data_IF_562174915608
#
_entry.id   IF_562174915608
#
_cell.length_a   1.000
_cell.length_b   1.000
_cell.length_c   1.000
_cell.angle_alpha   90.00
_cell.angle_beta   90.00
_cell.angle_gamma   90.00
#
_symmetry.space_group_name_H-M   'P 1'
#
loop_
_entity.id
_entity.type
_entity.pdbx_description
1 polymer ?
#
# COMPACT_ATOMS: atom_id res chain seq x y z
N UNK A 1 45.98 -0.96 21.55
CA UNK A 1 44.72 -1.35 21.84
C UNK A 1 43.50 -0.28 21.90
N UNK A 2 43.35 0.95 22.35
CA UNK A 2 42.30 1.54 21.86
C UNK A 2 42.09 2.36 20.53
N UNK A 3 43.45 2.51 19.60
CA UNK A 3 42.69 3.04 17.96
C UNK A 3 41.77 1.93 17.50
N UNK A 4 41.99 0.70 17.78
CA UNK A 4 41.68 -0.39 17.02
C UNK A 4 39.53 -0.59 17.48
N UNK A 5 39.51 -0.24 18.88
CA UNK A 5 37.88 -0.45 19.00
C UNK A 5 37.44 1.05 18.90
N UNK A 6 38.55 2.07 18.54
CA UNK A 6 37.33 3.36 17.72
C UNK A 6 36.99 3.14 16.62
N UNK A 7 37.82 2.71 15.64
CA UNK A 7 38.02 2.09 14.44
C UNK A 7 36.28 1.10 14.10
N UNK A 8 36.26 -0.11 15.16
CA UNK A 8 35.14 -0.31 15.22
C UNK A 8 34.06 0.05 15.48
N UNK A 9 33.55 0.67 16.61
CA UNK A 9 32.61 1.69 16.59
C UNK A 9 32.39 2.42 15.73
N UNK A 10 33.08 3.15 15.50
CA UNK A 10 32.66 3.97 13.86
C UNK A 10 32.33 3.27 12.28
N UNK A 11 33.04 1.78 12.62
CA UNK A 11 32.19 1.04 11.36
C UNK A 11 31.00 0.55 11.76
N UNK A 12 30.90 0.05 13.05
CA UNK A 12 29.29 0.00 13.73
C UNK A 12 28.65 0.99 13.45
N UNK A 13 28.69 2.42 13.49
CA UNK A 13 27.97 3.26 13.39
C UNK A 13 27.75 3.62 12.16
N UNK A 14 28.90 3.63 11.31
CA UNK A 14 28.83 3.78 9.86
C UNK A 14 27.83 2.39 9.04
N UNK A 15 27.83 1.82 9.44
CA UNK A 15 26.58 0.35 9.05
C UNK A 15 25.29 0.94 9.76
N UNK A 16 25.55 1.34 10.74
CA UNK A 16 23.89 1.50 11.78
C UNK A 16 23.08 2.90 10.59
N UNK A 17 23.97 3.74 9.98
CA UNK A 17 23.39 5.10 9.41
C UNK A 17 23.05 5.18 7.91
N UNK A 18 22.78 4.00 7.09
CA UNK A 18 22.24 4.01 5.58
C UNK A 18 21.03 3.86 5.60
N UNK A 19 19.98 5.56 6.34
CA UNK A 19 18.67 5.01 6.48
C UNK A 19 18.38 4.39 4.62
N UNK A 20 17.51 3.46 4.17
CA UNK A 20 17.18 3.44 3.32
C UNK A 20 16.26 4.14 2.52
N UNK A 21 17.54 4.74 1.75
CA UNK A 21 16.59 5.95 0.54
C UNK A 21 15.36 5.69 0.02
N UNK A 22 14.39 6.80 0.43
CA UNK A 22 12.92 6.49 -0.12
C UNK A 22 12.67 7.07 -1.64
N UNK A 23 12.23 6.31 -2.54
CA UNK A 23 12.58 6.49 -3.93
C UNK A 23 11.30 7.22 -4.42
N UNK A 24 9.82 6.95 -3.10
CA UNK A 24 8.32 8.12 -3.87
C UNK A 24 7.58 7.85 -2.65
N UNK A 25 7.09 9.20 -2.07
CA UNK A 25 6.27 9.11 -1.11
C UNK A 25 5.41 10.21 -1.60
N UNK A 26 3.63 9.18 -0.72
CA UNK A 26 2.28 9.80 -1.25
C UNK A 26 1.85 10.42 -0.19
N UNK A 27 0.42 10.55 -0.19
CA UNK A 27 -0.18 10.76 0.56
C UNK A 27 -1.61 9.85 0.12
N UNK A 28 -2.55 9.30 0.96
CA UNK A 28 -3.62 8.61 0.46
C UNK A 28 -4.52 8.91 0.97
N UNK A 29 -5.65 9.69 0.38
CA UNK A 29 -6.94 10.00 1.44
C UNK A 29 -7.49 9.24 0.85
N UNK A 30 -8.71 8.71 1.67
CA UNK A 30 -10.46 7.84 1.46
C UNK A 30 -10.97 9.26 0.99
N UNK A 31 -11.64 9.17 -0.19
CA UNK A 31 -12.65 10.47 -0.24
C UNK A 31 -13.76 9.89 0.80
N UNK A 32 -14.27 11.04 1.43
CA UNK A 32 -15.36 10.58 2.25
C UNK A 32 -16.96 11.30 1.49
N UNK A 33 -17.83 10.51 0.55
CA UNK A 33 -18.87 10.61 -0.12
C UNK A 33 -19.81 10.93 0.63
N UNK A 34 -20.39 11.85 0.69
CA UNK A 34 -21.60 12.62 1.03
C UNK A 34 -22.81 11.77 1.64
N UNK A 35 -23.55 11.45 1.92
CA UNK A 35 -24.27 10.52 2.67
C UNK A 35 -25.30 9.52 1.42
N UNK A 36 -25.48 8.42 1.30
CA UNK A 36 -26.17 8.14 0.30
C UNK A 36 -25.69 7.92 -1.05
N UNK A 37 -24.57 8.46 -1.60
CA UNK A 37 -23.61 8.14 -2.65
C UNK A 37 -22.41 7.25 -2.77
N UNK A 38 -22.73 6.04 -3.32
CA UNK A 38 -21.90 4.21 -3.07
C UNK A 38 -20.85 4.21 -3.58
N UNK A 39 -20.13 5.36 -4.04
CA UNK A 39 -18.27 5.30 -4.35
C UNK A 39 -17.77 5.32 -3.48
N UNK A 40 -17.07 4.37 -2.44
CA UNK A 40 -15.68 4.59 -2.13
C UNK A 40 -14.57 4.78 -3.08
N UNK A 41 -13.43 5.65 -2.69
CA UNK A 41 -12.50 5.73 -3.63
C UNK A 41 -11.62 6.93 -2.99
N UNK A 42 -10.16 6.51 -3.24
CA UNK A 42 -9.32 7.04 -2.90
C UNK A 42 -8.53 8.00 -3.74
N UNK A 43 -8.43 9.22 -3.63
CA UNK A 43 -7.02 10.40 -4.44
C UNK A 43 -5.49 9.90 -3.51
N UNK A 44 -5.04 10.03 -4.56
CA UNK A 44 -3.61 9.56 -4.17
C UNK A 44 -2.35 10.80 -4.32
N UNK A 45 -1.93 11.75 -3.21
CA UNK A 45 -1.19 12.62 -3.95
C UNK A 45 0.12 13.10 -3.91
N UNK A 46 0.68 13.92 -4.23
CA UNK A 46 2.19 13.81 -3.76
C UNK A 46 2.77 13.87 -2.45
N UNK A 47 3.82 13.53 -1.88
CA UNK A 47 4.50 13.78 -0.61
C UNK A 47 3.90 14.97 -0.05
N UNK A 48 3.42 16.29 -0.42
CA UNK A 48 3.23 17.37 0.20
C UNK A 48 1.58 17.82 0.40
N UNK A 49 0.47 16.69 -0.08
CA UNK A 49 -0.55 16.74 -0.40
C UNK A 49 -0.86 17.70 -1.72
N UNK A 50 0.04 18.62 -2.10
CA UNK A 50 -0.83 19.63 -3.22
C UNK A 50 -1.34 19.30 -4.18
N UNK A 51 -0.65 18.34 -5.39
CA UNK A 51 -0.79 17.50 -6.70
C UNK A 51 -1.66 16.27 -6.36
N UNK A 52 -3.05 16.11 -6.57
CA UNK A 52 -3.62 14.88 -6.70
C UNK A 52 -2.63 13.87 -8.59
N UNK A 53 -2.08 12.70 -8.09
CA UNK A 53 -1.55 12.65 -8.82
C UNK A 53 -2.65 10.98 -9.70
N UNK A 54 -3.20 10.68 -8.74
CA UNK A 54 -4.24 9.10 -9.09
C UNK A 54 -5.44 9.05 -8.37
N UNK A 55 -5.94 8.33 -9.36
CA UNK A 55 -7.52 7.68 -7.85
C UNK A 55 -7.65 6.61 -7.73
N UNK A 56 -8.27 6.09 -7.13
CA UNK A 56 -9.09 4.87 -7.26
C UNK A 56 -10.50 4.68 -7.13
N UNK A 57 -11.13 4.41 -8.60
CA UNK A 57 -12.62 4.49 -8.09
C UNK A 57 -13.07 2.87 -8.08
N UNK A 58 -13.74 2.40 -6.90
CA UNK A 58 -14.87 1.36 -6.46
C UNK A 58 -15.49 1.46 -7.34
N UNK A 59 -16.60 0.17 -8.03
CA UNK A 59 -17.04 0.33 -9.08
C UNK A 59 -18.82 -0.44 -8.68
N UNK A 60 -18.14 -1.34 -7.75
CA UNK A 60 -19.67 -2.42 -6.87
C UNK A 60 -19.83 -1.78 -5.52
N UNK A 61 -20.71 -1.77 -4.83
CA UNK A 61 -20.91 -1.28 -3.31
C UNK A 61 -20.38 -2.73 -2.23
N UNK A 62 -20.28 -3.57 -2.66
CA UNK A 62 -19.73 -5.13 -2.00
C UNK A 62 -18.81 -4.93 -2.63
N UNK A 63 -17.91 -4.61 -3.21
CA UNK A 63 -16.48 -4.09 -3.23
C UNK A 63 -15.70 -5.54 -4.23
N UNK A 64 -16.84 -5.94 -5.22
CA UNK A 64 -15.71 -6.93 -6.47
C UNK A 64 -14.52 -6.17 -7.69
N UNK A 65 -14.75 -4.97 -8.06
CA UNK A 65 -13.97 -4.59 -9.01
C UNK A 65 -14.11 -2.91 -8.90
N UNK A 66 -12.43 -2.70 -8.89
CA UNK A 66 -11.76 -0.87 -8.25
C UNK A 66 -10.79 -1.10 -9.49
N UNK A 67 -10.47 0.55 -9.94
CA UNK A 67 -9.84 0.63 -10.93
C UNK A 67 -8.81 1.92 -10.47
N UNK A 68 -7.53 1.78 -10.87
CA UNK A 68 -6.61 3.15 -10.37
C UNK A 68 -6.85 3.55 -11.95
N UNK A 69 -6.92 5.05 -11.91
CA UNK A 69 -7.05 5.84 -13.07
C UNK A 69 -5.51 7.48 -12.68
N UNK A 70 -5.03 7.73 -13.68
CA UNK A 70 -4.89 9.06 -13.91
C UNK A 70 -5.90 10.49 -12.64
N UNK A 71 -5.20 11.21 -12.32
CA UNK A 71 -5.93 12.38 -11.92
C UNK A 71 -6.86 13.02 -12.78
N UNK A 72 -6.73 12.85 -14.06
CA UNK A 72 -7.98 13.11 -14.91
C UNK A 72 -9.25 12.06 -15.21
N UNK A 73 -8.85 10.88 -14.90
CA UNK A 73 -9.92 9.68 -15.01
C UNK A 73 -9.79 9.59 -16.48
N UNK A 74 -8.64 10.05 -16.93
CA UNK A 74 -8.66 9.12 -18.43
C UNK A 74 -7.96 7.96 -19.07
N UNK A 75 -6.82 8.02 -18.48
CA UNK A 75 -5.94 6.60 -18.64
C UNK A 75 -6.28 5.35 -17.46
N UNK A 76 -6.37 4.51 -17.62
CA UNK A 76 -6.67 3.13 -16.68
C UNK A 76 -4.96 2.39 -16.33
N UNK A 77 -4.77 2.54 -15.21
CA UNK A 77 -3.10 2.16 -14.87
C UNK A 77 -3.35 0.62 -14.59
N UNK A 78 -4.27 0.30 -13.87
CA UNK A 78 -4.66 -0.78 -12.96
C UNK A 78 -5.72 -1.53 -12.87
N UNK A 79 -6.22 -2.29 -12.76
CA UNK A 79 -7.67 -2.94 -12.59
C UNK A 79 -7.20 -4.11 -11.00
N UNK A 80 -8.03 -3.98 -10.33
CA UNK A 80 -8.10 -4.86 -9.27
C UNK A 80 -9.75 -5.77 -9.23
N UNK A 81 -9.82 -6.89 -9.26
CA UNK A 81 -10.97 -7.24 -8.99
C UNK A 81 -11.04 -8.89 -8.62
N UNK A 82 -11.89 -9.55 -7.75
CA UNK A 82 -12.39 -10.57 -6.83
C UNK A 82 -12.85 -10.29 -5.71
N UNK A 83 -12.85 -11.33 -4.85
CA UNK A 83 -13.61 -11.55 -3.61
C UNK A 83 -13.26 -11.19 -2.01
N UNK A 84 -13.24 -10.12 -1.54
CA UNK A 84 -13.01 -9.11 -0.77
C UNK A 84 -13.85 -9.25 0.73
N UNK A 85 -14.46 -10.16 1.31
CA UNK A 85 -15.20 -9.93 1.85
C UNK A 85 -14.19 -9.85 3.44
N UNK A 86 -14.94 -9.28 4.65
CA UNK A 86 -14.32 -9.13 5.92
C UNK A 86 -13.17 -10.39 6.49
N UNK A 87 -13.83 -11.61 5.97
CA UNK A 87 -13.49 -12.57 6.55
C UNK A 87 -12.20 -13.38 6.00
N UNK A 88 -12.48 -13.11 4.18
CA UNK A 88 -11.69 -13.70 3.49
C UNK A 88 -11.52 -12.70 2.08
N UNK A 89 -9.73 -12.53 1.83
CA UNK A 89 -9.70 -11.70 1.22
C UNK A 89 -8.71 -12.58 -0.37
N UNK A 90 -9.17 -12.71 -0.99
CA UNK A 90 -8.57 -13.15 -2.33
C UNK A 90 -8.67 -12.63 -3.77
N UNK A 91 -7.60 -11.36 -3.80
CA UNK A 91 -8.25 -10.85 -5.10
C UNK A 91 -7.09 -10.81 -6.17
N UNK A 92 -7.47 -10.72 -7.88
CA UNK A 92 -6.63 -10.56 -8.58
C UNK A 92 -6.25 -9.36 -9.02
N UNK A 93 -5.26 -8.80 -9.29
CA UNK A 93 -5.06 -7.40 -10.16
C UNK A 93 -4.41 -7.94 -11.26
N UNK A 94 -4.40 -6.53 -12.19
CA UNK A 94 -3.92 -6.41 -13.22
C UNK A 94 -3.15 -5.28 -13.24
N UNK A 95 -1.92 -5.03 -13.88
CA UNK A 95 -1.28 -3.75 -14.06
C UNK A 95 -0.88 -3.39 -15.68
N UNK A 96 -1.14 -2.91 -16.13
CA UNK A 96 -1.47 -2.23 -17.21
C UNK A 96 0.46 -1.45 -17.62
N UNK A 97 1.60 -2.12 -18.64
CA UNK A 97 2.69 -1.92 -18.67
C UNK A 97 2.60 -0.95 -19.91
N UNK A 98 2.77 0.18 -19.97
CA UNK A 98 2.83 1.36 -21.00
C UNK A 98 3.51 0.80 -21.96
N UNK A 99 4.57 0.60 -21.34
CA UNK A 99 6.27 0.48 -23.30
C UNK A 99 6.23 -0.91 -23.18
N UNK A 100 5.02 -2.06 -22.79
CA UNK A 100 5.11 -3.03 -23.46
C UNK A 100 3.62 -3.62 -23.81
N UNK A 101 2.80 -2.25 -24.02
CA UNK A 101 1.28 -2.62 -24.13
C UNK A 101 0.99 -4.00 -23.52
N UNK A 102 0.91 -3.99 -22.61
CA UNK A 102 0.56 -5.46 -22.19
C UNK A 102 0.10 -5.49 -20.58
N UNK A 103 -0.67 -5.88 -20.21
CA UNK A 103 -1.33 -6.32 -19.01
C UNK A 103 -0.27 -7.62 -18.13
N UNK A 104 -0.23 -7.00 -17.15
CA UNK A 104 0.25 -8.13 -16.17
C UNK A 104 0.01 -8.75 -14.85
N UNK A 105 -0.53 -9.61 -14.56
CA UNK A 105 -1.59 -10.33 -13.99
C UNK A 105 -0.75 -10.51 -12.14
N UNK A 106 -1.24 -10.30 -11.09
CA UNK A 106 -1.05 -10.80 -9.69
C UNK A 106 -1.94 -11.46 -8.86
N UNK A 107 -1.62 -11.31 -7.93
CA UNK A 107 -2.73 -11.66 -6.42
C UNK A 107 -2.42 -11.32 -5.29
N UNK A 108 -3.39 -11.01 -4.42
CA UNK A 108 -3.16 -10.95 -3.29
C UNK A 108 -4.61 -11.57 -2.22
N UNK A 109 -3.53 -12.34 -1.46
CA UNK A 109 -4.56 -13.58 -0.81
C UNK A 109 -3.87 -12.80 0.89
N UNK A 110 -5.04 -13.15 1.08
CA UNK A 110 -4.72 -13.01 3.37
C UNK A 110 -4.50 -14.06 3.94
N UNK A 111 -3.43 -14.14 4.76
CA UNK A 111 -3.25 -15.27 5.50
C UNK A 111 -3.25 -15.01 6.91
N UNK A 112 -4.53 -16.25 7.24
CA UNK A 112 -4.47 -15.65 8.92
C UNK A 112 -3.45 -16.45 9.52
N UNK A 113 -3.29 -15.87 10.57
CA UNK A 113 -2.37 -16.83 11.81
C UNK A 113 -3.08 -16.18 13.23
N UNK A 114 -3.43 -16.91 14.13
CA UNK A 114 -3.79 -16.89 15.50
C UNK A 114 -3.36 -15.36 15.84
N UNK A 115 -2.23 -14.59 15.69
CA UNK A 115 -1.91 -13.39 16.36
C UNK A 115 -1.28 -12.40 15.05
N UNK A 116 -1.52 -12.83 13.89
CA UNK A 116 -1.46 -11.80 12.66
C UNK A 116 -1.99 -12.21 11.27
N UNK A 117 -2.65 -10.67 10.71
CA UNK A 117 -2.76 -10.71 9.13
C UNK A 117 -1.77 -10.27 8.48
N UNK A 118 -1.35 -11.49 7.52
CA UNK A 118 -0.11 -11.09 6.51
C UNK A 118 -1.04 -11.00 5.55
N UNK A 119 -0.52 -10.26 4.46
CA UNK A 119 -1.09 -10.26 3.05
C UNK A 119 0.21 -10.91 2.45
N UNK A 120 0.17 -11.65 1.69
CA UNK A 120 0.16 -12.27 0.51
C UNK A 120 0.59 -11.67 -0.86
N UNK A 121 1.23 -11.15 -1.39
CA UNK A 121 1.15 -10.28 -2.71
C UNK A 121 2.15 -11.41 -3.68
N UNK A 122 1.60 -11.60 -4.88
CA UNK A 122 2.09 -12.07 -6.11
C UNK A 122 1.82 -11.67 -7.19
N UNK A 123 2.82 -10.70 -7.86
CA UNK A 123 3.07 -10.25 -9.31
C UNK A 123 4.65 -10.77 -9.92
N UNK A 124 4.40 -10.94 -11.47
CA UNK A 124 5.22 -11.10 -12.18
C UNK A 124 6.84 -11.83 -11.68
N UNK A 125 6.26 -13.21 -10.90
CA UNK A 125 7.48 -13.69 -10.30
C UNK A 125 7.76 -13.34 -9.04
N UNK A 126 7.72 -12.30 -8.45
CA UNK A 126 7.88 -11.94 -7.16
C UNK A 126 6.67 -11.88 -6.01
N UNK A 127 7.11 -12.42 -4.84
CA UNK A 127 6.39 -12.64 -3.82
C UNK A 127 6.24 -11.30 -2.66
N UNK A 128 5.52 -10.84 -2.46
CA UNK A 128 5.51 -9.57 -1.29
C UNK A 128 4.87 -9.98 0.04
N UNK A 129 5.26 -9.65 1.16
CA UNK A 129 4.12 -10.15 2.61
C UNK A 129 4.04 -9.02 2.81
N UNK A 130 3.13 -8.29 2.84
CA UNK A 130 2.66 -7.40 4.11
C UNK A 130 2.08 -7.44 5.31
N UNK A 131 3.08 -7.04 6.10
CA UNK A 131 3.18 -7.25 8.02
C UNK A 131 2.21 -6.26 8.09
N UNK A 132 1.10 -6.12 9.33
CA UNK A 132 0.29 -5.38 10.35
C UNK A 132 1.31 -5.86 12.09
N UNK A 133 1.96 -5.23 12.44
CA UNK A 133 2.07 -5.15 14.28
C UNK A 133 0.72 -5.18 14.46
N UNK A 134 0.10 -6.15 15.45
CA UNK A 134 -1.49 -6.24 15.76
C UNK A 134 -1.46 -4.93 16.58
N UNK A 135 -2.43 -4.19 16.72
CA UNK A 135 -3.10 -2.52 16.90
C UNK A 135 -1.94 -1.50 16.14
N UNK A 136 -1.17 -2.19 15.49
CA UNK A 136 0.03 -0.47 15.09
C UNK A 136 -0.93 -0.41 13.33
N UNK A 137 -1.28 0.86 13.71
CA UNK A 137 -1.78 1.67 12.33
C UNK A 137 -0.35 1.67 11.36
N UNK A 138 0.31 0.81 11.21
CA UNK A 138 1.86 0.71 10.27
C UNK A 138 1.60 -0.78 9.80
N UNK A 139 1.82 -0.73 8.27
CA UNK A 139 2.13 -2.04 7.93
C UNK A 139 3.47 -1.49 7.01
N UNK A 140 3.98 -2.63 6.96
CA UNK A 140 5.23 -3.19 5.95
C UNK A 140 5.07 -3.79 5.46
N UNK A 141 5.89 -3.61 3.66
CA UNK A 141 6.15 -4.22 2.86
C UNK A 141 7.09 -4.89 2.53
N UNK A 142 7.82 -6.40 2.21
CA UNK A 142 8.78 -6.80 2.04
C UNK A 142 8.49 -7.57 0.91
N UNK A 143 9.75 -7.58 0.32
CA UNK A 143 10.40 -9.25 -0.76
C UNK A 143 10.45 -10.51 0.63
N UNK A 144 9.50 -11.46 -0.06
CA UNK A 144 10.04 -12.12 0.95
C UNK A 144 11.06 -13.23 0.54
N UNK A 145 11.54 -12.92 -0.32
CA UNK A 145 13.35 -13.85 -0.55
C UNK A 145 14.33 -13.61 0.08
N UNK A 146 14.12 -11.68 -0.91
CA UNK A 146 15.19 -11.12 0.08
C UNK A 146 15.30 -10.07 1.84
N UNK A 147 13.96 -10.55 2.26
CA UNK A 147 13.63 -9.74 3.27
C UNK A 147 13.84 -8.29 3.35
N UNK A 148 13.49 -7.87 2.04
CA UNK A 148 14.14 -6.38 1.31
C UNK A 148 12.70 -5.41 2.13
N UNK A 149 12.75 -4.68 2.91
CA UNK A 149 11.63 -3.47 3.45
C UNK A 149 11.24 -2.51 1.81
N UNK A 150 10.43 -3.18 1.06
CA UNK A 150 9.70 -1.94 -0.17
C UNK A 150 8.78 -0.82 0.22
N UNK A 151 8.29 -1.21 0.96
CA UNK A 151 7.37 -0.09 1.33
C UNK A 151 6.80 -0.17 2.49
N UNK A 152 6.71 1.08 3.51
CA UNK A 152 5.37 1.36 4.24
C UNK A 152 4.28 2.15 4.37
N UNK A 153 3.04 1.42 4.77
CA UNK A 153 1.99 2.61 5.29
C UNK A 153 2.16 3.04 6.56
N UNK A 154 1.51 4.36 6.68
CA UNK A 154 0.98 4.85 8.07
C UNK A 154 -0.41 4.94 7.83
N UNK A 155 -1.08 5.03 8.80
CA UNK A 155 -2.11 5.33 9.11
C UNK A 155 -1.89 6.76 9.88
N UNK A 156 -2.74 8.05 9.33
CA UNK A 156 -2.68 9.35 10.20
C UNK A 156 -3.69 9.24 10.80
N UNK A 157 -3.57 9.39 11.94
CA UNK A 157 -4.71 9.10 13.52
C UNK A 157 -5.57 10.22 12.81
N UNK A 158 -6.74 10.11 12.74
CA UNK A 158 -7.65 11.43 12.60
C UNK A 158 -7.74 12.52 13.43
N UNK A 159 -7.09 13.63 13.34
CA UNK A 159 -7.92 15.12 13.78
C UNK A 159 -9.19 14.88 14.32
N UNK A 160 -9.42 15.67 15.52
CA UNK A 160 -10.89 15.57 15.93
C UNK A 160 -11.80 16.21 14.79
N UNK A 161 -11.15 17.30 13.70
CA UNK A 161 -12.23 17.86 13.26
C UNK A 161 -11.73 17.41 11.63
N UNK A 162 -11.46 16.55 11.35
CA UNK A 162 -11.02 15.64 9.92
C UNK A 162 -11.65 14.55 9.88
N UNK A 163 -12.40 14.86 8.93
CA UNK A 163 -13.94 13.66 8.18
C UNK A 163 -12.98 13.07 7.60
N UNK A 164 -11.51 12.88 6.63
CA UNK A 164 -10.93 12.50 6.23
C UNK A 164 -10.12 11.37 6.61
N UNK A 165 -10.25 9.86 6.34
CA UNK A 165 -8.86 9.16 6.80
C UNK A 165 -7.20 9.55 5.35
N UNK A 166 -6.63 9.66 6.19
CA UNK A 166 -5.27 10.11 5.29
C UNK A 166 -4.40 8.62 5.83
N UNK A 167 -3.12 7.88 4.65
CA UNK A 167 -2.36 6.99 4.56
C UNK A 167 -1.20 7.81 4.24
N UNK A 168 -0.05 7.74 4.82
CA UNK A 168 1.58 8.22 4.52
C UNK A 168 1.51 6.90 3.57
N UNK A 169 2.27 6.60 2.62
CA UNK A 169 2.80 5.66 1.97
C UNK A 169 4.03 6.03 1.76
N UNK A 170 5.26 5.31 1.72
CA UNK A 170 6.59 5.44 1.54
C UNK A 170 7.37 4.20 0.50
N UNK A 171 7.85 4.66 -0.24
CA UNK A 171 8.07 3.19 -1.25
C UNK A 171 9.75 3.49 -1.20
N UNK A 172 10.51 2.26 -0.84
CA UNK A 172 11.70 2.52 -0.84
C UNK A 172 12.54 1.42 -1.81
N UNK A 173 11.62 1.03 -2.80
CA UNK A 173 12.23 0.33 -3.89
C UNK A 173 11.17 0.47 -4.98
N UNK A 174 12.15 0.58 -6.38
CA UNK A 174 11.03 0.20 -7.58
C UNK A 174 10.74 -1.05 -8.46
N UNK A 175 10.99 -1.98 -7.38
CA UNK A 175 11.03 -3.30 -8.05
C UNK A 175 10.23 -3.83 -8.61
N UNK A 176 9.20 -3.44 -8.31
CA UNK A 176 7.49 -3.57 -8.69
C UNK A 176 6.75 -2.29 -8.69
N UNK A 177 5.53 -2.43 -9.48
CA UNK A 177 4.48 -0.87 -9.52
C UNK A 177 4.46 -0.31 -8.33
N UNK A 178 4.03 1.15 -8.33
CA UNK A 178 3.20 1.68 -7.35
C UNK A 178 2.03 1.29 -7.09
N UNK A 179 0.96 1.13 -7.96
CA UNK A 179 -0.40 0.40 -8.15
C UNK A 179 -0.58 -0.56 -7.35
N UNK A 180 0.30 -1.34 -7.00
CA UNK A 180 0.45 -2.63 -6.35
C UNK A 180 0.09 -2.41 -4.69
N UNK A 181 1.18 -0.90 -3.75
CA UNK A 181 0.69 -0.47 -3.11
C UNK A 181 -1.04 0.32 -2.75
N UNK A 182 -1.37 0.63 -3.41
CA UNK A 182 -2.24 1.83 -4.05
C UNK A 182 -3.53 0.78 -3.92
N UNK A 183 -3.55 -0.52 -3.92
CA UNK A 183 -4.58 -1.29 -3.83
C UNK A 183 -4.66 -2.26 -3.21
N UNK A 184 -2.73 -2.18 -2.18
CA UNK A 184 -3.23 -2.83 -1.08
C UNK A 184 -3.67 -2.01 0.41
N UNK A 185 -3.51 -0.17 0.21
CA UNK A 185 -4.26 0.21 1.01
C UNK A 185 -5.80 0.12 1.67
N UNK A 186 -6.00 0.12 -0.37
CA UNK A 186 -8.13 -0.35 -0.42
C UNK A 186 -8.21 -1.48 0.31
N UNK A 187 -7.23 -2.10 0.00
CA UNK A 187 -7.67 -3.63 0.86
C UNK A 187 -7.72 -3.68 2.54
N UNK A 188 -6.60 -3.11 2.86
CA UNK A 188 -6.46 -2.53 4.32
C UNK A 188 -7.66 -1.77 4.77
N UNK A 189 -8.13 -0.67 4.53
CA UNK A 189 -8.92 0.31 5.06
C UNK A 189 -9.99 -0.22 5.09
N UNK A 190 -10.83 -1.18 3.70
CA UNK A 190 -12.08 -1.61 4.05
C UNK A 190 -12.14 -2.65 4.55
N UNK A 191 -11.17 -3.23 5.34
CA UNK A 191 -10.83 -4.06 6.63
C UNK A 191 -11.03 -3.51 7.80
N UNK A 192 -10.48 -1.81 8.11
CA UNK A 192 -10.89 -1.39 9.18
C UNK A 192 -12.25 -0.76 9.75
N UNK A 193 -13.63 -0.97 8.73
CA UNK A 193 -14.70 -0.60 9.06
C UNK A 193 -15.86 -1.87 9.56
N UNK A 194 -15.16 -2.97 9.17
CA UNK A 194 -15.69 -4.40 9.01
C UNK A 194 -15.72 -4.47 10.63
N UNK A 195 -14.39 -4.25 11.39
CA UNK A 195 -14.43 -4.80 13.13
C UNK A 195 -15.72 -3.56 13.98
N UNK A 196 -15.81 -2.22 13.15
CA UNK A 196 -16.48 -1.58 14.17
C UNK A 196 -18.14 -1.25 13.88
N UNK A 197 -18.89 -2.54 13.52
CA UNK A 197 -20.16 -2.58 13.43
C UNK A 197 -20.60 -3.40 14.67
#
# INVERSE_FOLDING_TARGET
MKIICCLLLFILLIKCTEAKKVHHTYVVVRNVTAPGKPMYGFRIFDSKEKTCLYRIRVLSKDVDTAILVDNFGKNIIANLEGIWIEKLVNVTFSIYDSKLNKWTDGFIQRNYHLFSSDYIIQFNNQQLIAKSKDSSKNVKVYDKKKNELLAQFRYRTRWLFSKSVKYDLKIYSNQVPDAIYFFLVLILDHRGHAGDT
#
